data_IF_638562517423
#
_entry.id   IF_638562517423
#
_cell.length_a   1.000
_cell.length_b   1.000
_cell.length_c   1.000
_cell.angle_alpha   90.00
_cell.angle_beta   90.00
_cell.angle_gamma   90.00
#
_symmetry.space_group_name_H-M   'P 1'
#
loop_
_entity.id
_entity.type
_entity.pdbx_description
1 polymer ?
#
# COMPACT_ATOMS: atom_id res chain seq x y z
N UNK A 1 5.48 23.17 33.72
CA UNK A 1 5.51 21.97 33.16
C UNK A 1 4.78 22.05 31.92
N UNK A 2 5.37 22.41 30.27
CA UNK A 2 4.53 22.04 29.19
C UNK A 2 3.97 20.81 29.11
N UNK A 3 2.68 20.58 28.38
CA UNK A 3 2.34 18.79 28.25
C UNK A 3 2.96 18.82 26.77
N UNK A 4 3.34 17.74 26.72
CA UNK A 4 4.45 17.77 25.45
C UNK A 4 2.87 16.86 24.81
N UNK A 5 2.59 17.38 23.64
CA UNK A 5 1.36 16.60 23.01
C UNK A 5 2.10 16.18 21.91
N UNK A 6 2.37 14.85 21.82
CA UNK A 6 2.58 13.93 20.70
C UNK A 6 1.45 14.18 19.47
N UNK A 7 1.50 14.38 18.59
CA UNK A 7 1.14 13.97 17.28
C UNK A 7 1.39 12.42 17.02
N UNK A 8 0.42 11.62 16.44
CA UNK A 8 0.57 10.05 16.09
C UNK A 8 0.25 9.94 14.34
N UNK A 9 1.01 8.85 13.79
CA UNK A 9 0.30 9.05 12.60
C UNK A 9 0.24 7.50 12.13
N UNK A 10 -1.07 7.08 11.85
CA UNK A 10 -1.59 6.34 11.38
C UNK A 10 -1.70 6.03 10.24
N UNK A 11 -0.97 4.42 10.20
CA UNK A 11 -0.55 3.99 9.08
C UNK A 11 -1.45 2.73 8.36
N UNK A 12 -2.68 2.96 7.78
CA UNK A 12 -4.05 2.02 7.75
C UNK A 12 -3.95 1.28 6.11
N UNK A 13 -3.57 -0.62 6.65
CA UNK A 13 -3.75 -0.68 5.69
C UNK A 13 -5.16 -0.90 4.83
N UNK A 14 -5.52 -0.73 3.33
CA UNK A 14 -6.83 -0.92 2.97
C UNK A 14 -7.64 -2.22 3.20
N UNK A 15 -8.79 -2.16 3.43
CA UNK A 15 -10.03 -3.68 3.51
C UNK A 15 -9.70 -4.91 2.52
N UNK A 16 -9.94 -5.63 2.85
CA UNK A 16 -10.09 -6.46 1.98
C UNK A 16 -10.53 -6.50 0.18
N UNK A 17 -9.26 -6.47 -0.94
CA UNK A 17 -9.73 -6.14 -2.06
C UNK A 17 -10.96 -7.55 -3.05
N UNK A 18 -11.45 -6.81 -4.03
CA UNK A 18 -12.32 -7.91 -4.38
C UNK A 18 -11.33 -9.09 -5.68
N UNK A 19 -10.55 -9.74 -4.61
CA UNK A 19 -9.83 -10.83 -5.53
C UNK A 19 -10.69 -11.88 -6.41
N UNK A 20 -10.23 -12.31 -7.53
CA UNK A 20 -11.05 -12.88 -8.47
C UNK A 20 -12.29 -12.03 -9.54
N UNK A 21 -12.79 -11.00 -9.16
CA UNK A 21 -13.75 -10.46 -9.64
C UNK A 21 -12.84 -9.76 -10.86
N UNK A 22 -13.72 -8.77 -11.66
CA UNK A 22 -13.69 -8.41 -13.25
C UNK A 22 -12.49 -7.12 -12.48
N UNK A 23 -12.37 -6.52 -11.77
CA UNK A 23 -12.37 -5.46 -11.08
C UNK A 23 -11.81 -5.46 -9.70
N UNK A 24 -10.04 -6.50 -9.50
CA UNK A 24 -9.77 -6.18 -8.25
C UNK A 24 -9.46 -5.20 -6.80
N UNK A 25 -9.37 -4.22 -7.73
CA UNK A 25 -8.88 -2.48 -7.45
C UNK A 25 -10.08 -1.77 -6.90
N UNK A 26 -10.66 -2.98 -6.15
CA UNK A 26 -12.30 -2.60 -5.33
C UNK A 26 -12.46 -3.51 -4.08
N UNK A 27 -12.93 -2.65 -2.66
CA UNK A 27 -12.97 -3.53 -1.82
C UNK A 27 -14.42 -4.25 -1.83
N UNK A 28 -13.89 -5.95 -1.27
CA UNK A 28 -14.98 -6.78 -1.54
C UNK A 28 -15.92 -6.41 0.07
N UNK A 29 -17.15 -7.07 0.08
CA UNK A 29 -18.04 -6.85 1.00
C UNK A 29 -17.34 -7.09 2.36
N UNK A 30 -16.41 -8.29 2.59
CA UNK A 30 -15.53 -8.15 3.82
C UNK A 30 -15.05 -6.80 3.74
N UNK A 31 -14.23 -6.61 2.88
CA UNK A 31 -13.25 -5.41 3.10
C UNK A 31 -13.87 -4.10 3.30
N UNK A 32 -14.77 -3.76 2.82
CA UNK A 32 -15.76 -2.38 3.48
C UNK A 32 -16.06 -2.66 4.77
N UNK A 33 -17.14 -3.97 5.33
CA UNK A 33 -17.16 -3.89 6.82
C UNK A 33 -16.02 -4.42 7.57
N UNK A 34 -14.75 -4.43 6.85
CA UNK A 34 -13.54 -3.93 7.62
C UNK A 34 -13.14 -2.31 8.04
N UNK A 35 -13.28 -1.84 6.84
CA UNK A 35 -12.96 -0.51 6.97
C UNK A 35 -13.79 0.32 8.00
N UNK A 36 -15.28 0.34 7.79
CA UNK A 36 -16.54 0.59 8.75
C UNK A 36 -15.95 0.37 10.01
N UNK A 37 -15.72 -1.01 10.28
CA UNK A 37 -15.07 -1.15 12.09
C UNK A 37 -13.73 -0.61 12.52
N UNK A 38 -13.22 -0.58 11.02
CA UNK A 38 -12.09 0.17 11.69
C UNK A 38 -12.26 1.79 12.30
N UNK A 39 -13.18 2.77 11.47
CA UNK A 39 -13.57 4.16 11.51
C UNK A 39 -14.17 3.46 13.00
N UNK A 40 -15.18 2.71 13.22
CA UNK A 40 -16.10 2.86 14.31
C UNK A 40 -15.47 2.33 15.85
N UNK A 41 -14.03 1.69 15.64
CA UNK A 41 -13.22 1.41 16.78
C UNK A 41 -12.25 2.79 16.88
N UNK A 42 -12.27 3.69 15.95
CA UNK A 42 -11.03 4.93 16.07
C UNK A 42 -12.11 6.22 16.79
N UNK A 43 -13.08 6.12 16.46
CA UNK A 43 -14.26 7.01 17.30
C UNK A 43 -14.03 6.20 18.30
N UNK A 44 -14.47 5.10 18.80
CA UNK A 44 -14.68 4.50 20.32
C UNK A 44 -13.35 5.22 20.92
N UNK A 45 -12.61 5.20 20.29
CA UNK A 45 -10.59 5.54 20.88
C UNK A 45 -10.65 6.76 21.24
N UNK A 46 -11.64 7.72 20.42
CA UNK A 46 -11.82 9.29 20.65
C UNK A 46 -10.69 9.94 19.57
N UNK A 47 -10.43 8.98 19.12
CA UNK A 47 -9.42 9.80 17.47
C UNK A 47 -9.72 10.64 16.84
N UNK A 48 -8.85 12.14 16.52
CA UNK A 48 -9.35 12.68 15.92
C UNK A 48 -8.16 13.18 14.80
N UNK A 49 -8.37 13.14 13.62
CA UNK A 49 -7.45 13.33 12.64
C UNK A 49 -7.59 15.08 12.10
N UNK A 50 -6.49 14.99 12.19
CA UNK A 50 -6.09 16.98 11.51
C UNK A 50 -5.68 16.51 9.97
N UNK A 51 -5.24 15.64 9.54
CA UNK A 51 -5.11 15.31 8.33
C UNK A 51 -4.97 13.60 7.39
N UNK A 52 -5.56 13.45 6.58
CA UNK A 52 -5.95 12.15 6.17
C UNK A 52 -5.34 11.99 4.50
N UNK A 53 -4.60 11.06 4.07
CA UNK A 53 -4.06 11.03 2.83
C UNK A 53 -4.48 9.02 2.75
N UNK A 54 -4.24 9.21 0.89
CA UNK A 54 -4.37 7.97 0.47
C UNK A 54 -3.67 7.92 -0.59
N UNK A 55 -3.08 6.62 -0.98
CA UNK A 55 -3.30 6.42 -2.44
C UNK A 55 -4.26 6.90 -3.08
N UNK A 56 -3.86 6.35 -4.78
CA UNK A 56 -5.36 6.68 -5.69
C UNK A 56 -5.77 5.20 -6.02
N UNK A 57 -5.49 4.21 -5.20
CA UNK A 57 -6.13 2.97 -5.98
C UNK A 57 -7.36 3.18 -5.16
N UNK A 58 -8.36 2.43 -5.71
CA UNK A 58 -9.88 2.46 -5.13
C UNK A 58 -10.37 2.01 -3.93
N UNK A 59 -9.58 0.50 -3.78
CA UNK A 59 -9.86 0.44 -2.57
C UNK A 59 -8.96 0.63 -0.98
N UNK A 60 -7.92 1.58 -1.77
CA UNK A 60 -7.01 2.63 -0.79
C UNK A 60 -8.32 3.52 -0.35
N UNK A 61 -8.70 4.25 -1.20
CA UNK A 61 -9.87 5.37 -1.58
C UNK A 61 -10.71 5.05 -0.40
N UNK A 62 -11.95 3.83 -0.47
CA UNK A 62 -12.76 3.57 -0.46
C UNK A 62 -12.78 3.31 1.00
N UNK A 63 -11.47 2.68 1.56
CA UNK A 63 -10.85 2.37 3.01
C UNK A 63 -11.08 3.98 3.72
N UNK A 64 -10.17 4.83 3.32
CA UNK A 64 -10.04 6.04 3.90
C UNK A 64 -11.30 6.87 3.94
N UNK A 65 -12.19 6.91 3.21
CA UNK A 65 -13.74 7.17 2.89
C UNK A 65 -13.94 6.62 4.11
N UNK A 66 -14.68 5.58 3.85
CA UNK A 66 -15.17 4.54 4.76
C UNK A 66 -14.75 5.06 6.41
N UNK A 67 -13.89 5.17 6.78
CA UNK A 67 -12.72 4.71 8.10
C UNK A 67 -13.37 6.48 8.53
N UNK A 68 -13.20 7.45 7.40
CA UNK A 68 -13.41 8.78 8.14
C UNK A 68 -15.13 9.36 8.26
N UNK A 69 -15.98 8.68 7.53
CA UNK A 69 -17.18 8.85 7.54
C UNK A 69 -17.93 8.28 8.74
N UNK A 70 -17.38 7.70 9.98
CA UNK A 70 -17.25 7.69 11.06
C UNK A 70 -16.93 7.93 12.01
N UNK A 71 -16.06 9.06 11.71
CA UNK A 71 -15.58 10.17 12.99
C UNK A 71 -16.25 11.54 12.25
N UNK A 72 -16.11 12.10 13.66
CA UNK A 72 -16.93 13.85 13.74
C UNK A 72 -16.11 15.05 13.35
N UNK A 73 -16.32 15.82 12.50
CA UNK A 73 -15.08 16.39 12.40
C UNK A 73 -13.96 15.81 11.43
N UNK A 74 -14.07 14.95 10.91
CA UNK A 74 -13.26 14.25 10.01
C UNK A 74 -12.49 15.31 8.98
N UNK A 75 -11.53 15.45 8.72
CA UNK A 75 -10.65 16.27 7.32
C UNK A 75 -10.92 15.69 6.11
N UNK A 76 -11.15 16.44 5.03
CA UNK A 76 -11.06 15.64 3.46
C UNK A 76 -9.93 14.73 3.22
N UNK A 77 -10.35 13.51 2.64
CA UNK A 77 -9.16 12.91 2.24
C UNK A 77 -8.38 13.36 1.07
N UNK A 78 -6.88 13.39 0.98
CA UNK A 78 -6.44 13.98 0.39
C UNK A 78 -5.66 12.52 -0.04
N UNK A 79 -5.48 12.76 -1.72
CA UNK A 79 -4.71 11.91 -2.27
C UNK A 79 -3.28 12.03 -2.27
N UNK A 80 -2.58 11.34 -2.74
CA UNK A 80 -1.49 11.51 -2.83
C UNK A 80 -1.01 10.00 -3.48
N UNK A 81 -0.51 10.05 -5.19
CA UNK A 81 -0.14 8.79 -6.11
C UNK A 81 0.80 8.10 -5.04
N UNK A 82 2.14 8.91 -4.54
CA UNK A 82 3.07 8.11 -4.01
C UNK A 82 2.94 7.31 -3.22
N UNK A 83 1.53 6.94 -2.29
CA UNK A 83 0.68 5.68 -1.49
C UNK A 83 0.43 4.55 -1.98
N UNK A 84 0.92 4.58 -3.34
CA UNK A 84 0.45 3.52 -4.09
C UNK A 84 0.71 2.62 -3.56
N UNK A 85 -0.06 0.97 -3.85
CA UNK A 85 1.08 -0.18 -3.88
C UNK A 85 1.87 0.29 -5.69
N UNK A 86 3.14 -0.91 -5.09
CA UNK A 86 3.80 -1.00 -6.37
C UNK A 86 2.70 -2.03 -7.67
N UNK A 87 3.24 -1.80 -8.60
CA UNK A 87 3.13 -2.71 -9.87
C UNK A 87 3.04 -3.94 -10.18
N UNK A 88 2.80 -4.94 -8.98
CA UNK A 88 3.15 -6.49 -9.49
C UNK A 88 2.98 -6.50 -10.69
N UNK A 89 2.05 -6.78 -10.92
CA UNK A 89 1.65 -7.57 -12.48
C UNK A 89 2.72 -7.04 -13.60
N UNK A 90 3.21 -5.41 -13.24
CA UNK A 90 4.21 -4.78 -14.40
C UNK A 90 5.10 -5.55 -13.98
N UNK A 91 5.43 -5.71 -13.12
CA UNK A 91 7.17 -6.17 -12.68
C UNK A 91 7.34 -7.48 -13.42
N UNK A 92 6.68 -8.49 -12.90
CA UNK A 92 6.26 -9.56 -13.22
C UNK A 92 6.22 -9.80 -14.48
N UNK A 93 5.91 -9.51 -15.70
CA UNK A 93 5.63 -9.67 -16.76
C UNK A 93 6.64 -8.93 -17.53
N UNK A 94 7.21 -7.63 -17.15
CA UNK A 94 8.81 -7.30 -17.41
C UNK A 94 9.72 -7.96 -16.92
N UNK A 95 9.76 -8.44 -15.86
CA UNK A 95 10.61 -9.47 -15.12
C UNK A 95 11.17 -10.70 -15.54
N UNK A 96 9.50 -11.25 -15.43
CA UNK A 96 10.17 -13.37 -15.96
C UNK A 96 10.49 -13.41 -17.31
N UNK A 97 10.43 -12.59 -18.33
CA UNK A 97 11.27 -13.14 -19.58
C UNK A 97 12.94 -13.21 -18.91
N UNK A 98 13.41 -11.86 -18.50
CA UNK A 98 14.54 -11.46 -17.77
C UNK A 98 15.34 -12.45 -16.94
N UNK A 99 14.16 -13.02 -15.77
CA UNK A 99 14.71 -14.28 -14.99
C UNK A 99 14.75 -15.81 -15.67
N UNK A 100 14.00 -15.79 -16.69
CA UNK A 100 14.09 -17.23 -17.66
C UNK A 100 15.76 -16.96 -17.52
N UNK A 101 15.91 -16.25 -18.54
CA UNK A 101 17.47 -16.20 -19.02
C UNK A 101 18.69 -16.46 -18.79
N UNK A 102 18.54 -15.79 -17.42
CA UNK A 102 19.58 -15.57 -16.35
C UNK A 102 19.69 -17.17 -15.55
N UNK A 103 18.78 -17.65 -15.22
CA UNK A 103 18.34 -18.93 -14.62
C UNK A 103 16.84 -20.15 -15.27
N UNK A 104 17.33 -20.74 -16.02
CA UNK A 104 16.48 -21.49 -16.50
C UNK A 104 15.76 -22.80 -15.64
N UNK A 105 16.08 -22.65 -14.69
CA UNK A 105 15.45 -23.34 -13.60
C UNK A 105 14.11 -22.54 -12.94
N UNK A 106 14.22 -20.91 -13.58
CA UNK A 106 12.76 -20.73 -12.52
C UNK A 106 11.80 -20.55 -14.12
N UNK A 107 11.89 -21.44 -15.20
CA UNK A 107 11.10 -21.67 -15.76
C UNK A 107 9.99 -22.44 -15.47
N UNK A 108 10.46 -23.88 -14.82
CA UNK A 108 10.02 -25.05 -13.83
C UNK A 108 9.36 -24.23 -13.57
N UNK A 109 9.14 -22.76 -12.15
CA UNK A 109 8.26 -22.77 -11.60
C UNK A 109 7.32 -21.66 -11.97
N UNK A 110 7.80 -21.07 -13.06
CA UNK A 110 6.64 -19.93 -14.20
C UNK A 110 5.58 -21.40 -14.49
N UNK A 111 5.95 -22.38 -15.37
CA UNK A 111 4.95 -23.50 -15.65
C UNK A 111 4.04 -23.99 -14.53
N UNK A 112 4.87 -23.97 -12.96
CA UNK A 112 4.17 -24.58 -12.30
C UNK A 112 2.88 -23.30 -11.86
N UNK A 113 3.25 -21.88 -11.72
CA UNK A 113 2.50 -21.19 -11.18
C UNK A 113 0.91 -21.08 -10.97
N UNK A 114 0.58 -21.64 -12.02
CA UNK A 114 -1.19 -21.77 -11.61
C UNK A 114 -1.82 -22.81 -10.74
N UNK A 115 -0.68 -23.71 -10.62
CA UNK A 115 -1.44 -25.50 -10.07
C UNK A 115 -0.57 -25.19 -8.40
N UNK A 116 0.50 -24.43 -8.45
CA UNK A 116 1.36 -24.46 -7.23
C UNK A 116 1.34 -23.03 -6.51
N UNK A 117 0.53 -22.91 -5.42
CA UNK A 117 0.86 -21.23 -4.72
C UNK A 117 2.46 -21.32 -4.39
N UNK A 118 2.71 -22.50 -3.90
CA UNK A 118 4.46 -21.97 -3.54
C UNK A 118 5.35 -21.56 -4.58
N UNK A 119 5.36 -22.53 -6.10
CA UNK A 119 5.89 -21.97 -7.16
C UNK A 119 5.55 -19.93 -7.44
N UNK A 120 4.05 -19.67 -7.39
CA UNK A 120 3.97 -18.38 -7.44
C UNK A 120 4.28 -17.79 -6.70
N UNK A 121 4.17 -17.88 -4.96
CA UNK A 121 4.97 -17.24 -3.86
C UNK A 121 6.16 -16.89 -4.49
N UNK A 122 7.34 -17.85 -4.84
CA UNK A 122 8.32 -18.11 -5.04
C UNK A 122 9.05 -17.16 -6.15
N UNK A 123 8.37 -16.74 -7.29
CA UNK A 123 8.26 -16.13 -8.50
C UNK A 123 7.95 -14.74 -7.93
N UNK A 124 7.02 -14.47 -7.28
CA UNK A 124 7.31 -13.08 -6.53
C UNK A 124 8.14 -12.87 -5.96
N UNK A 125 8.73 -13.16 -5.21
CA UNK A 125 9.66 -13.52 -3.56
C UNK A 125 10.84 -13.03 -4.84
N UNK A 126 11.38 -13.81 -5.95
CA UNK A 126 12.32 -13.68 -6.70
C UNK A 126 12.55 -12.14 -7.97
N UNK A 127 10.91 -12.07 -8.36
CA UNK A 127 11.13 -10.42 -9.22
C UNK A 127 11.77 -9.46 -8.16
N UNK A 128 10.92 -9.73 -6.93
CA UNK A 128 11.26 -8.55 -5.99
C UNK A 128 13.01 -8.20 -5.46
N UNK A 129 13.25 -9.27 -5.40
CA UNK A 129 14.31 -9.86 -4.41
C UNK A 129 15.30 -8.91 -5.95
N UNK A 130 14.85 -9.19 -6.92
CA UNK A 130 15.64 -9.17 -8.36
C UNK A 130 15.29 -7.12 -8.18
N UNK A 131 14.08 -6.31 -8.30
CA UNK A 131 13.61 -5.47 -8.54
C UNK A 131 14.62 -4.25 -7.68
N UNK A 132 14.28 -4.79 -6.14
CA UNK A 132 15.42 -4.20 -5.06
C UNK A 132 16.45 -4.23 -5.37
N UNK A 133 16.84 -5.01 -6.13
CA UNK A 133 18.50 -5.50 -6.32
C UNK A 133 19.19 -4.14 -6.84
N UNK A 134 20.60 -3.69 -6.88
CA UNK A 134 20.86 -2.49 -7.71
C UNK A 134 22.13 -3.52 -8.96
N UNK A 135 21.39 -4.48 -9.07
CA UNK A 135 21.82 -4.98 -10.17
C UNK A 135 20.64 -5.08 -11.52
N UNK A 136 19.03 -3.94 -10.67
CA UNK A 136 18.24 -4.35 -11.98
C UNK A 136 18.16 -2.90 -12.60
N UNK A 137 18.33 -3.23 -13.55
CA UNK A 137 18.79 -1.84 -14.65
C UNK A 137 18.01 -2.17 -15.91
N UNK A 138 16.39 -2.26 -15.74
CA UNK A 138 14.95 -2.42 -16.38
C UNK A 138 14.59 -1.10 -16.80
N UNK A 139 14.37 -0.61 -18.28
CA UNK A 139 13.71 0.64 -18.53
C UNK A 139 12.28 -0.01 -18.75
N UNK A 140 11.37 1.59 -18.28
CA UNK A 140 10.25 0.66 -18.24
C UNK A 140 8.93 0.39 -17.72
N UNK A 141 9.28 0.42 -16.76
CA UNK A 141 9.27 0.21 -15.21
C UNK A 141 9.41 1.18 -14.07
N UNK A 142 8.49 1.68 -13.07
CA UNK A 142 8.82 2.10 -12.25
C UNK A 142 10.14 1.43 -11.55
N UNK A 143 11.21 1.99 -10.97
CA UNK A 143 12.39 2.05 -10.61
C UNK A 143 12.17 1.60 -9.17
N UNK A 144 12.83 0.53 -8.39
CA UNK A 144 12.49 0.72 -6.81
C UNK A 144 13.16 2.38 -6.18
N UNK A 145 13.90 2.85 -7.10
CA UNK A 145 14.48 4.08 -5.81
C UNK A 145 13.73 4.67 -6.16
N UNK A 146 12.93 5.03 -7.76
CA UNK A 146 11.53 5.90 -7.34
C UNK A 146 10.60 5.57 -6.91
N UNK A 147 10.20 4.71 -6.84
CA UNK A 147 9.20 4.36 -5.60
C UNK A 147 9.37 4.39 -4.19
N UNK A 148 10.80 3.72 -3.92
CA UNK A 148 10.97 3.67 -2.42
C UNK A 148 10.83 5.40 -2.27
N UNK A 149 11.78 6.16 -2.99
CA UNK A 149 11.91 7.53 -2.90
C UNK A 149 10.88 8.30 -2.86
N UNK A 150 9.69 7.92 -3.56
CA UNK A 150 8.64 8.63 -3.39
C UNK A 150 7.71 8.51 -2.13
N UNK A 151 7.65 7.41 -1.82
CA UNK A 151 6.62 6.63 -0.53
C UNK A 151 7.52 7.72 0.43
N UNK A 152 9.25 7.54 0.73
CA UNK A 152 9.77 8.34 1.67
C UNK A 152 9.42 9.93 1.72
N UNK A 153 9.18 10.11 0.45
CA UNK A 153 9.08 11.73 0.65
C UNK A 153 7.61 12.03 0.91
N UNK A 154 6.75 10.89 0.76
CA UNK A 154 5.52 11.45 1.09
C UNK A 154 5.00 11.39 2.77
N UNK A 155 5.66 10.13 2.43
CA UNK A 155 5.69 9.46 4.26
C UNK A 155 6.29 11.41 5.88
N UNK A 156 8.04 11.67 5.13
CA UNK A 156 8.40 12.77 5.44
C UNK A 156 7.24 13.85 5.53
N UNK A 157 6.55 14.37 3.88
CA UNK A 157 5.28 15.43 4.00
C UNK A 157 4.26 15.25 4.76
N UNK A 158 3.71 14.06 5.33
CA UNK A 158 2.76 14.00 6.30
C UNK A 158 3.08 14.13 7.65
N UNK A 159 4.23 13.83 8.06
CA UNK A 159 5.14 13.73 9.50
C UNK A 159 4.88 15.04 9.41
N UNK A 160 5.49 15.61 8.32
CA UNK A 160 5.80 17.71 8.59
C UNK A 160 4.31 17.97 8.69
N UNK A 161 3.05 17.60 8.14
CA UNK A 161 1.97 18.25 8.47
C UNK A 161 1.44 18.09 9.77
N UNK A 162 1.76 17.39 10.60
CA UNK A 162 1.40 16.86 11.93
C UNK A 162 1.06 17.72 13.10
N UNK A 163 -0.17 17.71 13.19
CA UNK A 163 -0.32 19.01 14.68
C UNK A 163 -0.08 18.09 15.73
N UNK A 164 0.60 18.98 16.65
CA UNK A 164 0.21 18.81 18.13
C UNK A 164 -1.07 18.16 18.77
N UNK A 165 -1.44 16.87 19.35
CA UNK A 165 -2.76 16.74 19.89
C UNK A 165 -3.81 16.42 19.10
N UNK A 166 -3.14 15.82 18.09
CA UNK A 166 -4.30 15.14 16.91
C UNK A 166 -3.50 14.09 16.12
N UNK A 167 -4.31 13.29 15.41
CA UNK A 167 -3.45 12.37 14.62
C UNK A 167 -3.43 12.75 13.23
N UNK A 168 -2.83 11.88 12.58
CA UNK A 168 -2.36 12.21 11.03
C UNK A 168 -3.02 10.37 10.55
N UNK A 169 -4.22 10.27 9.74
CA UNK A 169 -4.10 8.99 9.03
C UNK A 169 -3.20 9.13 7.34
N UNK A 170 -2.71 7.78 7.09
CA UNK A 170 -2.02 7.27 5.93
C UNK A 170 -3.16 5.82 5.37
N UNK A 171 -3.86 5.98 4.55
CA UNK A 171 -3.87 5.02 3.88
C UNK A 171 -3.68 4.24 2.71
N UNK A 172 -2.78 3.01 2.89
CA UNK A 172 -2.34 2.39 1.45
C UNK A 172 -2.46 0.95 1.99
N UNK A 173 -1.44 0.52 0.84
CA UNK A 173 -1.02 -1.29 0.80
C UNK A 173 0.22 -1.31 1.83
N UNK A 174 0.14 -3.03 1.47
CA UNK A 174 1.08 -3.48 2.71
C UNK A 174 2.53 -3.32 1.86
N UNK A 175 2.77 -3.35 0.18
CA UNK A 175 3.96 -3.33 -0.02
C UNK A 175 4.80 -1.75 0.31
N UNK A 176 3.79 -0.56 0.22
CA UNK A 176 4.04 0.84 0.27
C UNK A 176 4.05 0.80 1.94
N UNK A 177 3.49 0.23 2.76
CA UNK A 177 3.44 -0.07 4.50
C UNK A 177 5.13 -0.54 4.75
N UNK A 178 5.26 -1.10 3.93
CA UNK A 178 7.10 -2.15 4.26
C UNK A 178 8.38 -1.11 3.64
N UNK A 179 7.65 -0.74 3.15
CA UNK A 179 9.04 0.69 2.44
C UNK A 179 9.19 1.86 3.07
N UNK A 180 7.96 2.33 4.00
CA UNK A 180 7.64 3.16 5.05
C UNK A 180 9.04 3.07 6.19
#
# INVERSE_FOLDING_TARGET
LGKCFMANLLIIRHGQASFGADNYDQLSPLGQRQADLTGEFLRQMGTRFSAAYSGDLSRQRETGQRVLDQLEDAPDLVIDPRFNEVQTDEQIDVMMPILIERDPRFADLVAAMDTDTKSFQKIIETVFNYWVSPECDIGGIQSWADYSGGVVSAFEGAMASAQSGTDTAIFTSGGTIATM
#
